data_IF_380855074187
#
_entry.id   IF_380855074187
#
_cell.length_a   1.000
_cell.length_b   1.000
_cell.length_c   1.000
_cell.angle_alpha   90.00
_cell.angle_beta   90.00
_cell.angle_gamma   90.00
#
_symmetry.space_group_name_H-M   'P 1'
#
loop_
_entity.id
_entity.type
_entity.pdbx_description
1 polymer ?
#
# COMPACT_ATOMS: atom_id res chain seq x y z
N UNK A 1 -16.96 14.01 37.60
CA UNK A 1 -16.74 12.38 37.64
C UNK A 1 -17.46 12.22 36.31
N UNK A 2 -17.74 12.05 35.20
CA UNK A 2 -18.64 11.31 33.91
C UNK A 2 -17.57 9.91 33.98
N UNK A 3 -19.03 9.32 34.48
CA UNK A 3 -18.25 7.82 34.18
C UNK A 3 -18.34 7.85 32.73
N UNK A 4 -17.27 6.76 32.86
CA UNK A 4 -16.15 6.82 31.31
C UNK A 4 -17.18 5.85 31.30
N UNK A 5 -17.89 5.61 30.15
CA UNK A 5 -18.71 4.55 28.98
C UNK A 5 -17.67 3.73 28.42
N UNK A 6 -17.63 2.58 29.24
CA UNK A 6 -16.53 1.30 28.43
C UNK A 6 -17.41 1.36 26.79
N UNK A 7 -16.48 0.82 26.11
CA UNK A 7 -16.90 1.14 24.52
C UNK A 7 -16.95 -1.05 24.40
N UNK A 8 -16.37 -1.48 25.12
CA UNK A 8 -16.10 -2.80 25.19
C UNK A 8 -16.76 -3.24 26.13
N UNK A 9 -17.92 -4.17 25.71
CA UNK A 9 -18.88 -5.23 26.62
C UNK A 9 -18.17 -6.23 27.16
N UNK A 10 -19.10 -6.87 27.91
CA UNK A 10 -18.20 -8.19 28.55
C UNK A 10 -18.03 -9.21 27.33
N UNK A 11 -18.99 -8.98 26.03
CA UNK A 11 -18.86 -10.42 24.89
C UNK A 11 -17.85 -10.26 24.24
N UNK A 12 -17.35 -8.56 24.31
CA UNK A 12 -16.14 -8.01 23.64
C UNK A 12 -14.64 -9.14 24.32
N UNK A 13 -15.07 -8.77 25.64
CA UNK A 13 -14.01 -9.01 26.47
C UNK A 13 -13.57 -10.37 26.52
N UNK A 14 -14.58 -11.55 26.66
CA UNK A 14 -14.59 -13.14 26.17
C UNK A 14 -13.86 -12.90 24.92
N UNK A 15 -13.96 -12.31 23.35
CA UNK A 15 -13.43 -12.51 22.54
C UNK A 15 -11.62 -12.17 22.67
N UNK A 16 -11.83 -11.05 23.17
CA UNK A 16 -10.43 -10.59 23.72
C UNK A 16 -9.13 -11.79 24.36
N UNK A 17 -10.02 -12.36 24.96
CA UNK A 17 -9.21 -13.33 26.13
C UNK A 17 -8.79 -14.58 25.06
N UNK A 18 -9.21 -14.79 23.83
CA UNK A 18 -8.90 -15.24 22.92
C UNK A 18 -7.48 -15.17 22.21
N UNK A 19 -7.26 -13.99 22.19
CA UNK A 19 -6.21 -13.46 20.71
C UNK A 19 -4.69 -13.92 22.05
N UNK A 20 -3.81 -14.48 21.66
CA UNK A 20 -2.52 -14.86 22.00
C UNK A 20 -1.77 -13.12 22.30
N UNK A 21 -1.23 -13.27 23.51
CA UNK A 21 -0.48 -12.25 23.51
C UNK A 21 0.99 -12.05 23.62
N UNK A 22 1.50 -13.59 23.97
CA UNK A 22 2.74 -14.27 23.41
C UNK A 22 3.09 -14.50 22.07
N UNK A 23 4.30 -13.70 22.02
CA UNK A 23 4.49 -13.19 20.57
C UNK A 23 5.00 -14.80 19.93
N UNK A 24 5.79 -15.70 20.61
CA UNK A 24 5.93 -17.40 20.81
C UNK A 24 5.04 -17.86 19.93
N UNK A 25 3.41 -17.15 20.04
CA UNK A 25 2.71 -18.01 19.00
C UNK A 25 2.51 -17.60 17.48
N UNK A 26 2.90 -16.23 17.25
CA UNK A 26 3.46 -15.70 16.01
C UNK A 26 4.62 -15.88 15.49
N UNK A 27 5.92 -15.94 16.19
CA UNK A 27 6.94 -16.53 15.49
C UNK A 27 7.01 -17.85 14.97
N UNK A 28 6.70 -18.53 14.63
CA UNK A 28 7.11 -19.94 14.22
C UNK A 28 6.38 -19.48 12.57
N UNK A 29 5.31 -19.00 12.40
CA UNK A 29 4.57 -18.51 11.18
C UNK A 29 5.41 -17.61 10.51
N UNK A 30 5.63 -16.68 11.15
CA UNK A 30 6.28 -15.25 10.66
C UNK A 30 7.90 -15.55 10.41
N UNK A 31 8.56 -16.67 10.92
CA UNK A 31 9.47 -17.24 10.28
C UNK A 31 9.70 -18.02 9.18
N UNK A 32 8.79 -18.80 8.93
CA UNK A 32 8.55 -19.74 7.99
C UNK A 32 8.20 -18.33 6.57
N UNK A 33 7.22 -17.55 6.86
CA UNK A 33 7.02 -16.64 5.86
C UNK A 33 7.93 -15.41 5.88
N UNK A 34 8.93 -15.33 6.41
CA UNK A 34 9.62 -14.00 6.09
C UNK A 34 10.90 -15.04 5.70
N UNK A 35 11.62 -16.06 6.18
CA UNK A 35 12.23 -16.78 5.35
C UNK A 35 12.22 -16.93 3.61
N UNK A 36 10.29 -16.91 3.38
CA UNK A 36 10.25 -17.42 2.53
C UNK A 36 10.44 -16.06 1.17
N UNK A 37 11.27 -15.80 0.37
CA UNK A 37 11.77 -14.50 -0.49
C UNK A 37 10.34 -14.02 -1.43
N UNK A 38 9.95 -13.13 -1.20
CA UNK A 38 8.49 -12.57 -2.11
C UNK A 38 8.99 -11.37 -2.39
N UNK A 39 10.19 -11.06 -2.90
CA UNK A 39 10.28 -9.74 -3.77
C UNK A 39 9.38 -9.55 -4.70
N UNK A 40 8.83 -8.33 -5.31
CA UNK A 40 7.75 -8.28 -6.01
C UNK A 40 8.02 -8.66 -7.58
N UNK A 41 9.74 -8.65 -7.83
CA UNK A 41 9.92 -8.97 -9.23
C UNK A 41 10.31 -10.34 -9.03
N UNK A 42 10.15 -11.28 -8.15
CA UNK A 42 10.63 -12.99 -8.06
C UNK A 42 9.38 -13.30 -8.15
N UNK A 43 8.80 -13.47 -9.45
CA UNK A 43 7.32 -14.05 -9.84
C UNK A 43 7.06 -14.93 -9.47
N UNK A 44 8.13 -16.19 -9.95
CA UNK A 44 7.83 -17.68 -9.18
C UNK A 44 7.98 -17.99 -7.34
N UNK A 45 8.47 -17.25 -7.20
CA UNK A 45 8.66 -17.40 -5.26
C UNK A 45 7.87 -16.58 -5.04
N UNK A 46 7.05 -15.45 -5.37
CA UNK A 46 5.74 -14.85 -4.74
C UNK A 46 4.53 -15.82 -4.91
N UNK A 47 4.31 -16.26 -6.56
CA UNK A 47 3.22 -17.54 -6.46
C UNK A 47 3.61 -18.61 -5.62
N UNK A 48 4.57 -19.21 -5.34
CA UNK A 48 5.17 -20.11 -4.76
C UNK A 48 4.42 -20.03 -2.99
N UNK A 49 4.68 -18.65 -2.50
CA UNK A 49 3.99 -18.58 -1.23
C UNK A 49 2.22 -18.33 -1.15
N UNK A 50 1.86 -18.07 -2.09
CA UNK A 50 0.31 -18.15 -2.20
C UNK A 50 -0.48 -19.16 -1.43
N UNK A 51 -0.10 -20.66 -1.52
CA UNK A 51 -0.39 -21.68 -0.85
C UNK A 51 -0.27 -21.81 0.54
N UNK A 52 0.45 -20.72 1.03
CA UNK A 52 0.79 -20.80 2.36
C UNK A 52 -0.20 -20.12 3.07
N UNK A 53 -0.51 -19.19 2.40
CA UNK A 53 -1.54 -17.82 3.16
C UNK A 53 -2.86 -18.39 3.15
N UNK A 54 -3.05 -19.23 2.13
CA UNK A 54 -4.38 -20.14 1.32
C UNK A 54 -4.74 -20.75 2.83
N UNK A 55 -3.61 -21.87 3.20
CA UNK A 55 -3.81 -22.63 4.19
C UNK A 55 -3.94 -21.96 5.56
N UNK A 56 -3.45 -20.78 5.79
CA UNK A 56 -3.43 -19.88 7.17
C UNK A 56 -5.16 -19.37 7.06
N UNK A 57 -5.59 -18.64 6.13
CA UNK A 57 -6.97 -18.20 6.00
C UNK A 57 -7.96 -19.71 5.90
N UNK A 58 -7.63 -20.37 5.67
CA UNK A 58 -8.93 -21.60 5.72
C UNK A 58 -9.17 -22.27 7.07
N UNK A 59 -8.78 -21.99 7.77
CA UNK A 59 -8.80 -22.06 9.61
C UNK A 59 -9.93 -20.96 9.60
N UNK A 60 -10.57 -19.73 9.04
CA UNK A 60 -11.84 -19.25 9.19
C UNK A 60 -13.09 -19.89 8.41
N UNK A 61 -12.84 -20.96 7.75
CA UNK A 61 -14.05 -21.26 7.26
C UNK A 61 -14.51 -20.44 6.62
N UNK A 62 -14.46 -19.51 5.50
CA UNK A 62 -14.41 -18.66 4.50
C UNK A 62 -14.42 -19.24 3.33
N UNK A 63 -15.05 -18.68 1.96
CA UNK A 63 -14.66 -18.77 0.95
C UNK A 63 -13.26 -18.15 0.30
N UNK A 64 -11.89 -18.85 -0.12
CA UNK A 64 -11.10 -18.49 -0.70
C UNK A 64 -11.06 -18.84 -2.40
N UNK A 65 -10.33 -17.61 -2.65
CA UNK A 65 -10.09 -17.37 -4.21
C UNK A 65 -8.81 -16.96 -4.65
N UNK A 66 -8.36 -17.03 -5.65
CA UNK A 66 -7.14 -16.37 -6.24
C UNK A 66 -7.68 -15.71 -7.36
N UNK A 67 -7.93 -14.21 -7.14
CA UNK A 67 -7.77 -13.10 -8.40
C UNK A 67 -6.99 -12.83 -9.43
N UNK A 68 -6.84 -12.81 -10.21
CA UNK A 68 -5.55 -12.98 -11.03
C UNK A 68 -6.01 -11.11 -11.38
N UNK A 69 -4.62 -10.83 -11.38
CA UNK A 69 -3.99 -9.35 -11.77
C UNK A 69 -4.22 -8.69 -13.19
N UNK A 70 -4.48 -7.57 -12.99
CA UNK A 70 -3.69 -6.85 -14.65
C UNK A 70 -2.55 -7.26 -14.69
N UNK A 71 -1.68 -7.33 -15.93
CA UNK A 71 -0.40 -7.24 -16.32
C UNK A 71 -0.01 -5.97 -16.38
N UNK A 72 1.40 -5.59 -15.74
CA UNK A 72 2.16 -4.46 -15.67
C UNK A 72 2.60 -3.95 -16.88
N UNK A 73 2.66 -2.93 -17.49
CA UNK A 73 3.41 -2.58 -18.76
C UNK A 73 4.68 -1.62 -17.76
N UNK A 74 5.89 -2.45 -18.24
CA UNK A 74 6.96 -2.17 -18.07
C UNK A 74 7.90 -1.56 -19.42
N UNK A 75 8.11 0.06 -19.36
CA UNK A 75 9.10 0.99 -20.32
C UNK A 75 10.74 0.30 -19.77
N UNK A 76 11.18 -0.95 -21.50
CA UNK A 76 12.21 -1.02 -21.55
C UNK A 76 13.55 0.09 -21.41
N UNK A 77 14.93 -0.45 -21.44
CA UNK A 77 15.46 0.79 -21.83
C UNK A 77 15.94 1.11 -23.23
N UNK A 78 15.58 0.21 -24.07
CA UNK A 78 15.57 0.16 -25.96
C UNK A 78 13.91 0.96 -25.96
N UNK A 79 13.43 1.51 -25.48
CA UNK A 79 11.92 1.95 -25.36
C UNK A 79 10.75 1.03 -25.78
N UNK A 80 11.17 0.02 -26.10
CA UNK A 80 9.83 -1.34 -25.88
C UNK A 80 8.54 -1.16 -24.72
N UNK A 81 7.92 -1.46 -24.75
CA UNK A 81 6.74 -1.33 -23.49
C UNK A 81 6.11 -3.26 -23.76
N UNK A 82 6.51 -3.61 -22.22
CA UNK A 82 6.47 -5.38 -22.18
C UNK A 82 5.26 -5.30 -21.12
N UNK A 83 4.73 -6.23 -21.31
CA UNK A 83 3.20 -6.72 -20.58
C UNK A 83 4.35 -7.93 -19.20
N UNK A 84 4.26 -7.95 -18.27
CA UNK A 84 4.71 -8.46 -17.49
C UNK A 84 3.37 -9.15 -16.57
N UNK A 85 2.70 -10.81 -16.26
CA UNK A 85 2.10 -11.00 -15.55
C UNK A 85 2.58 -10.76 -13.93
N UNK A 86 2.01 -10.11 -13.30
CA UNK A 86 2.15 -10.16 -11.86
C UNK A 86 1.08 -11.43 -10.54
N UNK A 87 0.31 -12.27 -11.47
CA UNK A 87 0.34 -13.28 -10.52
C UNK A 87 -1.51 -12.87 -9.96
N UNK A 88 -1.72 -13.69 -8.85
CA UNK A 88 -2.33 -13.41 -8.15
C UNK A 88 -2.41 -12.94 -7.13
N UNK A 89 -3.80 -12.37 -6.55
CA UNK A 89 -4.08 -12.15 -5.13
C UNK A 89 -4.88 -13.08 -4.36
N UNK A 90 -4.18 -13.24 -3.31
CA UNK A 90 -5.66 -13.80 -1.98
C UNK A 90 -6.76 -13.33 -1.76
N UNK A 91 -7.68 -13.81 -2.19
CA UNK A 91 -8.70 -13.30 -1.58
C UNK A 91 -9.88 -13.96 -0.83
N UNK A 92 -10.38 -13.88 0.13
CA UNK A 92 -10.87 -14.48 0.83
C UNK A 92 -12.51 -13.86 1.30
N UNK A 93 -13.57 -14.52 1.24
CA UNK A 93 -14.62 -13.60 1.96
C UNK A 93 -15.55 -14.52 2.44
N UNK A 94 -16.42 -13.51 3.64
CA UNK A 94 -17.13 -14.16 4.35
C UNK A 94 -18.37 -13.38 4.78
N UNK A 95 -19.36 -13.99 4.77
CA UNK A 95 -20.52 -13.40 5.59
C UNK A 95 -20.97 -12.21 4.32
N UNK A 96 -20.99 -12.28 2.77
CA UNK A 96 -21.30 -11.10 1.58
C UNK A 96 -22.31 -10.81 1.72
N UNK A 97 -24.10 -11.20 2.51
CA UNK A 97 -24.84 -10.68 2.84
C UNK A 97 -25.30 -10.12 4.05
N UNK A 98 -23.72 -10.05 5.00
CA UNK A 98 -24.44 -9.43 6.18
C UNK A 98 -24.26 -7.44 6.18
N UNK A 99 -25.19 -6.85 7.31
CA UNK A 99 -25.72 -5.74 7.00
C UNK A 99 -24.22 -4.96 7.31
N UNK A 100 -23.12 -5.38 7.74
CA UNK A 100 -21.95 -4.50 7.42
C UNK A 100 -20.84 -5.31 6.95
N UNK A 101 -20.18 -4.11 5.95
CA UNK A 101 -19.45 -4.77 5.02
C UNK A 101 -17.66 -4.39 5.03
N UNK A 102 -17.20 -4.81 5.47
CA UNK A 102 -15.94 -4.35 5.75
C UNK A 102 -14.51 -5.02 4.86
N UNK A 103 -13.82 -4.32 4.59
CA UNK A 103 -12.26 -4.93 3.66
C UNK A 103 -11.01 -5.01 4.37
N UNK A 104 -10.51 -5.61 4.55
CA UNK A 104 -9.20 -6.25 4.94
C UNK A 104 -8.06 -6.19 4.46
N UNK A 105 -6.98 -4.97 3.80
CA UNK A 105 -5.90 -5.80 2.94
C UNK A 105 -4.66 -5.89 3.46
N UNK A 106 -3.54 -6.02 2.88
CA UNK A 106 -2.67 -6.60 2.90
C UNK A 106 -1.67 -6.74 1.65
N UNK A 107 -0.59 -6.58 2.06
CA UNK A 107 0.33 -7.35 0.71
C UNK A 107 1.39 -8.45 1.50
N UNK A 108 1.85 -9.56 0.46
CA UNK A 108 2.45 -10.54 0.84
C UNK A 108 4.08 -10.02 0.38
N UNK A 109 4.27 -9.47 -0.91
CA UNK A 109 5.56 -8.92 -1.33
C UNK A 109 6.30 -8.20 -0.65
N UNK A 110 7.51 -8.07 -0.82
CA UNK A 110 8.67 -7.15 -0.38
C UNK A 110 9.59 -6.77 -1.30
N UNK A 111 10.41 -4.98 -0.86
CA UNK A 111 10.84 -4.86 -1.90
C UNK A 111 12.30 -5.27 -1.94
N UNK A 112 12.87 -6.47 -1.08
CA UNK A 112 13.89 -7.53 -1.00
C UNK A 112 13.80 -8.60 -2.48
N UNK A 113 14.58 -8.57 -3.37
CA UNK A 113 14.81 -9.52 -4.18
C UNK A 113 15.83 -10.10 -3.93
N UNK A 114 15.57 -11.13 -4.80
CA UNK A 114 16.06 -12.72 -4.39
C UNK A 114 17.65 -12.64 -4.63
N UNK A 115 18.36 -11.42 -4.99
CA UNK A 115 19.59 -10.79 -4.79
C UNK A 115 19.93 -10.40 -3.63
N UNK A 116 19.05 -10.28 -2.78
CA UNK A 116 19.25 -9.44 -1.61
C UNK A 116 20.06 -10.40 -0.59
N UNK A 117 21.40 -9.82 0.19
CA UNK A 117 21.34 -10.45 1.24
C UNK A 117 21.05 -10.80 2.58
N UNK A 118 19.47 -9.82 2.65
CA UNK A 118 18.72 -9.90 3.45
C UNK A 118 17.16 -10.44 3.06
N UNK A 119 17.57 -12.20 3.23
CA UNK A 119 17.02 -12.96 3.03
C UNK A 119 16.03 -13.70 4.48
N UNK A 120 16.53 -14.00 5.62
CA UNK A 120 16.24 -14.24 6.51
C UNK A 120 16.06 -13.44 7.87
N UNK A 121 15.10 -14.18 8.68
CA UNK A 121 14.59 -13.98 10.00
C UNK A 121 16.05 -13.78 10.87
N UNK A 122 16.27 -12.97 11.51
CA UNK A 122 17.03 -12.96 12.76
C UNK A 122 16.26 -12.82 14.04
N UNK A 123 16.91 -13.71 15.31
CA UNK A 123 15.98 -13.06 16.77
C UNK A 123 17.10 -12.48 17.56
N UNK A 124 17.46 -11.54 17.95
CA UNK A 124 18.90 -11.18 18.76
C UNK A 124 18.31 -11.27 20.35
N UNK A 125 17.04 -12.00 20.84
CA UNK A 125 16.89 -11.97 21.83
C UNK A 125 16.82 -10.83 22.97
N UNK A 126 16.50 -9.44 21.78
CA UNK A 126 15.83 -8.05 22.09
C UNK A 126 14.58 -8.06 22.33
N UNK A 127 13.37 -6.98 22.29
CA UNK A 127 12.35 -6.68 22.16
C UNK A 127 11.98 -6.61 20.83
N UNK A 128 12.92 -6.99 19.54
CA UNK A 128 12.88 -7.11 18.00
C UNK A 128 13.01 -8.22 17.74
N UNK A 129 12.30 -8.63 16.73
CA UNK A 129 12.46 -9.36 15.73
C UNK A 129 13.01 -8.61 14.19
N UNK A 130 14.12 -9.37 13.67
CA UNK A 130 14.46 -8.95 12.46
C UNK A 130 14.53 -9.59 11.29
N UNK A 131 14.06 -9.02 10.22
CA UNK A 131 13.72 -10.07 9.29
C UNK A 131 13.15 -8.88 7.73
N UNK A 132 12.97 -9.93 6.42
CA UNK A 132 12.48 -9.46 5.31
C UNK A 132 10.92 -9.32 5.40
N UNK A 133 9.90 -8.26 5.72
CA UNK A 133 8.88 -8.75 5.89
C UNK A 133 8.14 -8.90 7.47
N UNK A 134 9.00 -8.56 8.18
CA UNK A 134 8.68 -8.80 9.48
C UNK A 134 7.59 -7.63 9.61
N UNK A 135 7.76 -6.29 9.38
CA UNK A 135 6.79 -5.27 9.44
C UNK A 135 6.11 -5.13 8.37
N UNK A 136 6.78 -5.13 6.82
CA UNK A 136 6.29 -4.95 6.09
C UNK A 136 6.28 -5.99 4.79
N UNK A 137 5.06 -6.76 5.16
CA UNK A 137 3.53 -6.68 5.97
C UNK A 137 3.48 -7.80 6.36
N UNK A 138 4.28 -8.77 6.22
CA UNK A 138 3.86 -10.34 6.82
C UNK A 138 3.54 -10.42 8.23
N UNK A 139 4.34 -9.70 8.73
CA UNK A 139 3.80 -9.68 10.41
C UNK A 139 2.22 -8.96 10.51
N UNK A 140 1.96 -7.94 9.82
CA UNK A 140 0.29 -7.51 9.58
C UNK A 140 -0.44 -8.57 9.31
N UNK A 141 0.00 -9.42 8.20
CA UNK A 141 -1.40 -10.67 7.62
C UNK A 141 -1.17 -11.55 8.62
N UNK A 142 -0.46 -11.58 10.02
CA UNK A 142 -0.49 -12.41 10.70
C UNK A 142 -1.49 -11.66 11.78
N UNK A 143 -1.52 -10.42 12.11
CA UNK A 143 -2.36 -10.02 13.46
C UNK A 143 -3.31 -9.81 12.95
N UNK A 144 -3.87 -9.87 11.32
CA UNK A 144 -5.11 -9.44 10.68
C UNK A 144 -5.85 -11.44 11.12
N UNK A 145 -4.91 -11.76 10.54
CA UNK A 145 -5.51 -13.49 11.14
C UNK A 145 -6.19 -14.14 12.45
N UNK A 146 -5.14 -13.86 13.02
CA UNK A 146 -5.62 -14.02 14.70
C UNK A 146 -6.52 -13.25 14.97
N UNK A 147 -6.43 -11.94 15.01
CA UNK A 147 -8.00 -10.81 15.37
C UNK A 147 -8.76 -11.34 14.81
N UNK A 148 -9.37 -11.82 13.20
CA UNK A 148 -10.78 -12.38 12.85
C UNK A 148 -10.75 -13.74 13.27
N UNK A 149 -9.58 -14.65 13.58
CA UNK A 149 -9.52 -15.75 14.21
C UNK A 149 -10.55 -15.94 15.97
N UNK A 150 -10.33 -14.86 16.35
CA UNK A 150 -10.92 -14.43 18.18
C UNK A 150 -12.10 -13.72 17.09
N UNK A 151 -12.28 -12.77 16.53
CA UNK A 151 -13.76 -12.24 16.12
C UNK A 151 -14.61 -13.25 15.79
N UNK A 152 -14.33 -13.99 15.34
CA UNK A 152 -15.57 -15.19 14.85
C UNK A 152 -15.82 -16.18 15.57
N UNK A 153 -15.64 -16.03 17.04
CA UNK A 153 -16.15 -16.13 18.48
C UNK A 153 -16.69 -15.36 19.01
N UNK A 154 -17.21 -13.79 18.55
CA UNK A 154 -18.75 -13.24 18.71
C UNK A 154 -19.73 -13.16 18.65
N UNK A 155 -20.70 -13.60 20.05
CA UNK A 155 -22.21 -13.73 19.09
C UNK A 155 -22.61 -12.90 18.30
N UNK A 156 -22.59 -11.84 18.45
CA UNK A 156 -22.82 -10.60 16.89
C UNK A 156 -22.14 -10.98 15.31
N UNK A 157 -21.34 -11.44 15.46
CA UNK A 157 -20.00 -11.81 14.34
C UNK A 157 -21.10 -12.17 13.00
N UNK A 158 -22.30 -12.61 12.80
CA UNK A 158 -22.87 -12.46 11.97
C UNK A 158 -23.86 -10.82 11.05
N UNK A 159 -23.47 -9.67 12.06
CA UNK A 159 -23.57 -8.59 11.36
C UNK A 159 -22.57 -7.95 10.49
N UNK A 160 -21.38 -8.80 10.90
CA UNK A 160 -20.36 -8.32 10.05
C UNK A 160 -19.99 -9.37 8.77
N UNK A 161 -20.21 -8.92 7.61
CA UNK A 161 -19.54 -9.69 6.62
C UNK A 161 -18.24 -8.79 6.04
N UNK A 162 -16.77 -9.96 5.63
CA UNK A 162 -15.97 -8.81 5.11
C UNK A 162 -14.85 -9.55 4.12
N UNK A 163 -14.03 -8.94 3.46
CA UNK A 163 -13.74 -9.28 2.46
C UNK A 163 -11.84 -9.18 2.54
N UNK A 164 -11.29 -10.12 2.54
CA UNK A 164 -9.62 -9.77 3.21
C UNK A 164 -8.71 -9.92 0.98
N UNK A 165 -7.88 -8.68 0.97
CA UNK A 165 -7.57 -8.90 -0.28
C UNK A 165 -6.21 -8.88 0.46
N UNK A 166 -5.03 -9.85 -0.01
CA UNK A 166 -3.85 -9.76 -0.05
C UNK A 166 -2.94 -9.91 -1.15
N UNK A 167 -2.68 -8.59 -1.76
CA UNK A 167 -1.79 -8.68 -2.91
C UNK A 167 -0.27 -8.53 -2.89
N UNK A 168 0.41 -9.39 -4.12
CA UNK A 168 1.82 -9.65 -4.42
C UNK A 168 2.71 -8.64 -5.77
N UNK A 169 1.92 -7.24 -5.02
CA UNK A 169 2.27 -5.98 -6.36
C UNK A 169 2.17 -4.74 -5.49
N UNK A 170 2.45 -4.60 -4.10
CA UNK A 170 1.86 -3.18 -3.02
C UNK A 170 3.38 -2.59 -3.16
N UNK A 171 4.56 -3.17 -3.37
CA UNK A 171 5.74 -2.62 -3.44
C UNK A 171 6.40 -1.74 -4.72
N UNK A 172 5.69 -2.24 -5.58
CA UNK A 172 5.33 -1.76 -6.90
C UNK A 172 4.06 -0.81 -7.18
N UNK A 173 3.53 -0.45 -6.27
CA UNK A 173 2.50 0.42 -6.42
C UNK A 173 1.04 -0.03 -6.69
N UNK A 174 0.76 -1.36 -6.57
CA UNK A 174 -0.71 -2.20 -6.62
C UNK A 174 -0.95 -1.83 -8.47
N UNK A 175 0.22 -2.02 -9.23
CA UNK A 175 -0.32 -1.79 -10.59
C UNK A 175 -1.41 -3.20 -11.65
N UNK A 176 -1.36 -4.43 -10.92
CA UNK A 176 -2.27 -4.91 -11.25
C UNK A 176 -3.68 -5.32 -10.29
N UNK A 177 -3.34 -5.07 -8.51
CA UNK A 177 -4.56 -5.36 -8.03
C UNK A 177 -5.11 -4.01 -7.55
N UNK A 178 -4.79 -3.10 -7.87
CA UNK A 178 -5.63 -1.71 -8.06
C UNK A 178 -7.00 -1.34 -8.34
N UNK A 179 -7.58 -1.98 -9.45
CA UNK A 179 -8.54 -2.23 -9.92
C UNK A 179 -9.69 -3.36 -8.77
N UNK A 180 -9.10 -4.37 -8.31
CA UNK A 180 -9.81 -5.42 -7.64
C UNK A 180 -10.15 -4.43 -6.29
N UNK A 181 -9.13 -4.06 -5.66
CA UNK A 181 -9.20 -2.92 -4.30
C UNK A 181 -10.27 -2.49 -4.69
N UNK A 182 -10.31 -1.11 -5.69
CA UNK A 182 -11.29 -0.27 -6.09
C UNK A 182 -12.50 -1.06 -6.08
N UNK A 183 -12.92 -1.93 -6.88
CA UNK A 183 -13.96 -2.79 -6.92
C UNK A 183 -14.57 -3.31 -5.26
N UNK A 184 -13.96 -3.85 -4.89
CA UNK A 184 -14.29 -4.26 -3.08
C UNK A 184 -14.47 -3.20 -2.77
N UNK A 185 -13.46 -1.89 -2.87
CA UNK A 185 -13.81 -0.72 -1.85
C UNK A 185 -15.09 -0.33 -2.16
N UNK A 186 -15.69 -0.25 -3.20
CA UNK A 186 -16.96 0.62 -3.47
C UNK A 186 -18.32 -0.17 -2.88
N UNK A 187 -18.15 -1.43 -2.68
CA UNK A 187 -19.15 -2.20 -1.41
C UNK A 187 -18.99 -2.16 -0.50
N UNK A 188 -18.18 -2.24 0.37
CA UNK A 188 -17.38 -1.92 1.49
C UNK A 188 -17.88 -0.53 2.23
N UNK A 189 -18.17 -0.96 3.49
CA UNK A 189 -18.71 0.57 4.36
C UNK A 189 -17.42 0.81 4.70
N UNK A 190 -16.43 0.19 5.23
CA UNK A 190 -14.86 0.28 6.02
C UNK A 190 -14.30 -0.39 5.45
N UNK A 191 -12.70 0.37 5.18
CA UNK A 191 -11.38 -0.62 4.86
C UNK A 191 -10.43 -0.20 6.04
N UNK A 192 -9.54 -1.37 6.16
CA UNK A 192 -8.81 -1.93 7.04
C UNK A 192 -7.52 -2.33 6.76
N UNK A 193 -6.37 -1.47 7.26
CA UNK A 193 -5.05 -1.91 5.60
C UNK A 193 -3.86 -2.62 7.05
N UNK A 194 -3.41 -3.35 6.93
CA UNK A 194 -2.27 -3.92 7.49
C UNK A 194 -0.97 -3.29 7.47
N UNK A 195 -0.63 -2.25 6.93
CA UNK A 195 0.30 -1.75 7.06
C UNK A 195 1.16 -1.38 8.60
N UNK A 196 2.82 -1.71 8.75
CA UNK A 196 3.26 -1.06 10.10
C UNK A 196 2.87 0.06 10.29
N UNK A 197 2.34 -0.06 11.56
CA UNK A 197 2.12 1.57 12.37
C UNK A 197 3.79 1.61 13.23
N UNK A 198 3.92 3.16 13.62
CA UNK A 198 5.37 3.19 13.75
C UNK A 198 5.77 2.69 15.02
N UNK A 199 7.20 2.74 15.46
CA UNK A 199 7.37 1.76 16.70
C UNK A 199 6.61 2.66 17.79
N UNK A 200 6.81 4.11 17.76
CA UNK A 200 6.03 4.49 19.34
C UNK A 200 4.19 4.13 19.28
N UNK A 201 3.70 3.16 18.23
CA UNK A 201 2.56 3.05 18.04
C UNK A 201 1.27 3.68 17.31
N UNK A 202 2.11 5.20 17.09
CA UNK A 202 1.47 6.14 16.05
C UNK A 202 1.07 5.46 14.50
N UNK A 203 -0.11 5.94 14.36
CA UNK A 203 -1.21 5.27 12.73
C UNK A 203 -0.54 6.63 11.98
N UNK A 204 -0.83 6.16 10.52
CA UNK A 204 -1.06 7.35 9.45
C UNK A 204 -2.57 7.95 9.41
N UNK A 205 -2.58 9.19 9.61
CA UNK A 205 -3.50 10.18 9.34
C UNK A 205 -3.43 10.18 7.14
N UNK A 206 -3.38 11.58 7.01
CA UNK A 206 -3.40 11.81 5.70
C UNK A 206 -2.36 10.84 4.74
N UNK A 207 -2.32 10.33 3.70
CA UNK A 207 -1.19 9.79 2.59
C UNK A 207 -1.28 10.69 1.99
N UNK A 208 0.26 11.52 1.11
CA UNK A 208 0.14 11.86 -0.33
C UNK A 208 -0.35 10.91 -1.71
N UNK A 209 -0.51 11.48 -2.48
CA UNK A 209 -0.66 10.10 -3.73
C UNK A 209 0.55 10.29 -4.45
N UNK A 210 0.51 9.31 -5.08
CA UNK A 210 1.73 8.76 -6.12
C UNK A 210 1.50 8.74 -7.26
N UNK A 211 2.21 8.86 -8.48
CA UNK A 211 1.90 9.03 -9.53
C UNK A 211 3.56 8.84 -10.60
N UNK A 212 3.65 7.60 -11.37
CA UNK A 212 4.99 7.00 -11.46
C UNK A 212 4.53 7.23 -13.25
N UNK A 213 5.52 7.45 -13.92
CA UNK A 213 5.84 8.00 -15.38
C UNK A 213 7.28 6.84 -16.02
N UNK A 214 7.00 7.37 -16.97
CA UNK A 214 8.64 6.98 -18.02
C UNK A 214 8.09 7.85 -19.49
N UNK A 215 8.81 8.63 -19.78
CA UNK A 215 8.72 9.62 -20.69
C UNK A 215 9.70 8.92 -21.95
N UNK A 216 9.20 8.01 -23.17
CA UNK A 216 9.97 8.13 -24.14
C UNK A 216 10.05 8.68 -25.36
N UNK A 217 11.37 9.50 -25.74
CA UNK A 217 11.88 10.11 -26.17
C UNK A 217 12.35 10.07 -27.66
N UNK A 218 12.05 9.94 -28.61
CA UNK A 218 12.46 9.62 -30.11
C UNK A 218 12.83 11.01 -30.73
N UNK A 219 14.38 11.04 -30.89
CA UNK A 219 15.13 11.92 -32.06
C UNK A 219 15.13 11.26 -33.27
N UNK A 220 16.49 11.58 -33.50
CA UNK A 220 16.99 11.54 -35.18
C UNK A 220 18.53 11.08 -35.21
N UNK A 221 19.07 9.82 -35.48
CA UNK A 221 20.47 9.61 -35.68
C UNK A 221 20.97 10.16 -36.60
N UNK A 222 22.41 10.42 -36.29
CA UNK A 222 23.29 11.19 -37.18
C UNK A 222 24.96 10.67 -36.88
N UNK A 223 25.88 10.67 -37.69
CA UNK A 223 26.97 10.56 -37.87
C UNK A 223 27.82 12.41 -37.12
N UNK A 224 27.92 12.31 -36.23
CA UNK A 224 28.75 13.87 -35.03
C UNK A 224 29.65 14.34 -36.14
N UNK A 225 30.41 13.56 -36.90
CA UNK A 225 30.85 14.30 -37.37
C UNK A 225 31.21 14.57 -39.09
N UNK A 226 29.90 14.27 -39.49
CA UNK A 226 29.66 14.40 -40.81
C UNK A 226 28.24 14.38 -41.23
N UNK A 227 27.46 14.62 -40.46
CA UNK A 227 25.92 15.43 -40.41
C UNK A 227 25.39 15.52 -39.20
N UNK A 228 25.87 16.11 -38.33
CA UNK A 228 25.13 16.49 -37.02
C UNK A 228 24.53 17.47 -37.18
N UNK A 229 23.68 18.26 -37.73
CA UNK A 229 22.73 19.28 -38.06
C UNK A 229 21.56 18.40 -38.64
N UNK A 230 21.93 17.25 -39.19
CA UNK A 230 20.57 16.26 -39.16
C UNK A 230 20.28 15.65 -38.69
N UNK A 231 20.65 15.43 -37.16
CA UNK A 231 20.54 14.81 -36.02
C UNK A 231 19.51 15.24 -35.06
N UNK A 232 18.88 14.78 -34.25
CA UNK A 232 17.93 15.54 -33.07
C UNK A 232 18.04 14.49 -32.10
N UNK A 233 18.97 15.31 -30.91
CA UNK A 233 19.64 14.87 -30.04
C UNK A 233 18.19 13.98 -29.02
N UNK A 234 17.44 13.02 -28.59
CA UNK A 234 16.74 12.44 -27.62
C UNK A 234 17.72 12.84 -26.34
N UNK A 235 18.68 12.29 -25.97
CA UNK A 235 19.19 13.05 -24.34
C UNK A 235 18.99 14.48 -24.44
N UNK A 236 19.36 15.49 -25.22
CA UNK A 236 19.12 16.88 -25.35
C UNK A 236 18.08 17.09 -24.59
N UNK A 237 16.58 16.57 -25.31
CA UNK A 237 15.53 16.68 -25.36
C UNK A 237 14.78 16.35 -23.51
N UNK A 238 15.56 15.04 -23.64
CA UNK A 238 15.74 14.53 -21.86
C UNK A 238 15.85 15.63 -20.48
N UNK A 239 17.41 15.72 -21.36
CA UNK A 239 17.70 16.73 -20.08
C UNK A 239 17.07 18.34 -20.19
N UNK A 240 16.29 19.08 -21.32
CA UNK A 240 15.41 20.03 -21.14
C UNK A 240 14.12 19.77 -20.26
N UNK A 241 13.48 18.49 -20.56
CA UNK A 241 12.55 18.10 -20.25
C UNK A 241 12.98 17.62 -18.70
N UNK A 242 13.95 17.23 -17.88
CA UNK A 242 14.10 16.65 -16.66
C UNK A 242 14.18 18.51 -16.02
N UNK A 243 14.82 19.32 -16.50
CA UNK A 243 15.61 20.85 -16.15
C UNK A 243 13.94 20.74 -15.58
N UNK A 244 12.68 21.15 -16.44
CA UNK A 244 11.66 21.96 -16.68
C UNK A 244 10.60 20.77 -15.20
N UNK A 245 10.51 19.95 -15.65
CA UNK A 245 9.79 19.26 -14.47
C UNK A 245 10.04 19.47 -13.22
N UNK A 246 11.63 19.40 -13.02
CA UNK A 246 12.32 19.19 -11.85
C UNK A 246 12.29 21.08 -11.01
N UNK A 247 12.00 21.60 -11.89
CA UNK A 247 11.79 23.49 -11.61
C UNK A 247 10.53 23.32 -10.96
N UNK A 248 9.87 22.80 -10.72
CA UNK A 248 8.59 22.75 -10.18
C UNK A 248 8.53 22.36 -8.72
N UNK A 249 9.79 21.55 -8.27
CA UNK A 249 10.13 21.08 -7.27
C UNK A 249 10.38 23.25 -6.07
N UNK A 250 9.40 23.04 -5.04
CA UNK A 250 9.68 23.92 -3.96
C UNK A 250 8.82 25.17 -4.37
N UNK A 251 8.39 25.22 -5.81
CA UNK A 251 7.45 26.07 -6.43
C UNK A 251 5.89 26.17 -6.07
N UNK A 252 5.88 24.88 -5.51
CA UNK A 252 4.36 24.49 -5.23
C UNK A 252 3.73 23.90 -4.15
N UNK A 253 3.57 24.35 -2.72
CA UNK A 253 3.69 23.24 -1.62
C UNK A 253 3.20 21.52 -1.87
N UNK A 254 4.11 20.98 -1.00
CA UNK A 254 3.35 19.59 -1.16
C UNK A 254 3.64 18.70 -2.41
N UNK A 255 4.19 19.62 -3.16
CA UNK A 255 4.46 18.99 -4.49
C UNK A 255 5.84 18.08 -4.80
N UNK A 256 6.09 17.41 -5.21
CA UNK A 256 7.30 16.66 -5.55
C UNK A 256 7.73 15.76 -6.61
N UNK A 257 8.21 16.13 -7.61
CA UNK A 257 8.64 15.25 -8.38
C UNK A 257 10.38 15.09 -8.48
N UNK A 258 10.54 13.72 -8.95
CA UNK A 258 11.54 13.22 -8.55
C UNK A 258 12.11 12.26 -9.80
N UNK A 259 12.80 12.44 -10.91
CA UNK A 259 13.39 11.92 -12.05
C UNK A 259 14.79 10.51 -11.67
N UNK A 260 13.83 9.32 -11.46
CA UNK A 260 14.86 8.48 -10.78
C UNK A 260 15.78 7.45 -11.44
N UNK A 261 15.31 7.95 -12.90
CA UNK A 261 16.49 7.14 -13.89
C UNK A 261 16.25 7.45 -15.30
N UNK A 262 17.47 7.81 -15.71
CA UNK A 262 16.94 7.99 -17.13
C UNK A 262 18.03 6.89 -18.15
N UNK A 263 17.76 6.56 -19.18
CA UNK A 263 18.39 5.45 -20.27
C UNK A 263 18.72 5.97 -21.36
N UNK A 264 19.45 5.94 -22.34
CA UNK A 264 19.35 6.72 -23.53
C UNK A 264 21.02 6.58 -24.14
N UNK A 265 20.67 6.78 -25.87
CA UNK A 265 22.05 7.04 -26.48
C UNK A 265 22.72 5.42 -26.95
N UNK A 266 24.04 5.63 -27.50
CA UNK A 266 24.93 4.43 -28.02
C UNK A 266 26.35 5.17 -27.91
N UNK A 267 26.88 4.98 -28.81
CA UNK A 267 27.98 5.96 -28.80
C UNK A 267 28.50 7.08 -29.04
N UNK A 268 29.31 7.76 -28.70
CA UNK A 268 30.07 9.21 -28.67
C UNK A 268 29.88 9.75 -30.15
N UNK A 269 30.14 9.13 -30.91
CA UNK A 269 29.92 10.03 -32.29
C UNK A 269 28.75 9.62 -32.97
N UNK A 270 27.55 9.13 -32.12
CA UNK A 270 26.16 8.79 -33.28
C UNK A 270 25.58 10.41 -31.93
N UNK A 271 24.88 11.20 -32.85
CA UNK A 271 23.57 11.55 -32.23
C UNK A 271 22.66 10.60 -31.82
N UNK A 272 22.22 10.75 -30.38
CA UNK A 272 20.99 9.99 -29.96
C UNK A 272 19.81 9.99 -30.24
N UNK A 273 19.21 9.02 -30.83
CA UNK A 273 17.56 8.53 -31.35
C UNK A 273 16.77 8.76 -30.18
N UNK A 274 16.94 8.05 -28.96
CA UNK A 274 16.61 7.59 -28.22
C UNK A 274 16.90 8.17 -26.70
N UNK A 275 15.97 8.11 -26.14
CA UNK A 275 15.82 8.59 -24.19
C UNK A 275 14.63 8.74 -23.46
N UNK A 276 15.00 7.71 -22.71
CA UNK A 276 13.74 7.19 -21.31
C UNK A 276 14.09 7.90 -20.20
N UNK A 277 12.68 8.76 -19.84
CA UNK A 277 12.99 9.61 -18.27
C UNK A 277 12.37 8.70 -17.83
N UNK A 278 12.43 8.18 -16.26
CA UNK A 278 11.52 7.98 -15.28
C UNK A 278 11.58 8.52 -14.38
N UNK A 279 10.24 8.97 -13.77
CA UNK A 279 10.19 9.85 -12.74
C UNK A 279 8.83 9.65 -12.00
N UNK A 280 8.72 10.06 -11.06
CA UNK A 280 7.95 9.95 -9.66
C UNK A 280 7.32 11.27 -9.26
N UNK A 281 6.10 11.80 -8.76
CA UNK A 281 4.99 12.59 -8.62
C UNK A 281 4.11 12.16 -7.36
N UNK A 282 4.62 13.11 -6.46
CA UNK A 282 4.15 13.24 -4.88
C UNK A 282 3.20 14.45 -5.02
N UNK A 283 1.63 14.25 -4.62
CA UNK A 283 1.26 15.71 -3.90
C UNK A 283 -0.17 15.27 -3.54
N UNK A 284 -0.52 16.40 -2.20
CA UNK A 284 -1.20 16.03 -1.12
C UNK A 284 -2.91 16.16 -1.36
N UNK A 285 -3.21 16.60 -2.34
CA UNK A 285 -4.32 16.65 -3.00
C UNK A 285 -4.10 16.51 -4.32
N UNK A 286 -5.96 15.18 -4.80
CA UNK A 286 -6.31 15.40 -6.57
C UNK A 286 -6.03 16.40 -7.42
N UNK A 287 -6.56 17.83 -6.53
CA UNK A 287 -5.90 18.98 -7.58
C UNK A 287 -4.86 19.10 -8.06
N UNK A 288 -3.82 18.92 -6.60
CA UNK A 288 -2.20 19.26 -6.81
C UNK A 288 -1.66 18.19 -7.80
N UNK A 289 -2.23 17.24 -7.84
CA UNK A 289 -1.77 15.83 -8.54
C UNK A 289 -2.09 15.73 -10.20
N UNK A 290 -3.13 16.72 -10.40
CA UNK A 290 -3.64 17.02 -11.72
C UNK A 290 -3.31 18.12 -12.13
N UNK A 291 -2.98 19.26 -11.38
CA UNK A 291 -2.26 20.23 -11.91
C UNK A 291 -0.32 19.80 -12.13
N UNK A 292 -0.04 19.02 -11.46
CA UNK A 292 1.49 18.65 -11.48
C UNK A 292 1.34 17.92 -12.60
N UNK A 293 0.51 16.90 -13.05
CA UNK A 293 0.23 15.76 -14.69
C UNK A 293 0.32 16.97 -15.59
N UNK A 294 -0.35 18.53 -15.62
CA UNK A 294 -0.59 18.99 -16.64
C UNK A 294 0.50 20.16 -16.87
N UNK A 295 1.02 20.62 -15.42
CA UNK A 295 2.61 20.80 -16.11
C UNK A 295 3.85 19.68 -16.67
N UNK A 296 3.92 18.47 -16.03
CA UNK A 296 4.19 17.68 -16.74
C UNK A 296 4.08 17.51 -18.41
N UNK A 297 2.37 17.25 -19.05
CA UNK A 297 2.50 17.22 -20.53
C UNK A 297 2.34 18.54 -21.03
N UNK A 298 2.38 19.96 -20.19
CA UNK A 298 2.73 20.88 -21.00
C UNK A 298 4.50 20.80 -21.07
N UNK A 299 5.66 20.66 -20.29
CA UNK A 299 7.00 20.20 -20.76
C UNK A 299 6.90 19.40 -21.78
N UNK A 300 6.26 18.38 -21.76
CA UNK A 300 6.16 17.36 -23.37
C UNK A 300 6.39 18.40 -24.48
N UNK A 301 4.81 19.03 -24.07
CA UNK A 301 4.25 19.54 -25.71
C UNK A 301 5.53 20.73 -26.39
N UNK A 302 7.02 21.49 -25.03
CA UNK A 302 8.03 22.20 -25.24
C UNK A 302 8.59 21.72 -26.47
N UNK A 303 8.56 20.05 -26.23
CA UNK A 303 10.01 19.16 -27.05
C UNK A 303 9.00 18.89 -28.83
N UNK A 304 8.94 20.23 -29.48
CA UNK A 304 7.71 20.17 -30.67
C UNK A 304 9.09 19.26 -32.00
N UNK A 305 9.83 19.37 -31.39
CA UNK A 305 10.60 18.26 -32.45
C UNK A 305 11.21 16.96 -32.43
N UNK A 306 10.53 16.56 -31.50
CA UNK A 306 10.41 14.91 -30.72
C UNK A 306 9.45 14.18 -30.72
N UNK A 307 9.22 13.28 -31.38
CA UNK A 307 8.49 12.14 -30.81
C UNK A 307 8.18 11.53 -29.58
N UNK A 308 6.83 12.18 -29.00
CA UNK A 308 7.29 11.77 -27.59
C UNK A 308 6.14 11.01 -26.52
N UNK A 309 5.95 9.58 -26.11
CA UNK A 309 5.11 8.83 -25.51
C UNK A 309 4.94 9.06 -24.31
N UNK A 310 4.39 9.09 -23.37
CA UNK A 310 3.85 9.19 -21.99
C UNK A 310 3.36 7.88 -21.54
N UNK A 311 4.03 6.66 -21.10
CA UNK A 311 3.50 5.55 -20.19
C UNK A 311 3.16 6.12 -18.77
N UNK A 312 2.43 5.44 -17.90
CA UNK A 312 2.43 5.17 -16.62
C UNK A 312 1.07 6.53 -16.02
N UNK A 313 1.29 6.79 -14.86
CA UNK A 313 -0.27 7.34 -14.24
C UNK A 313 -0.13 7.58 -12.92
N UNK A 314 -1.14 7.77 -11.98
CA UNK A 314 -1.56 7.85 -10.62
C UNK A 314 -1.80 6.47 -10.26
N UNK A 315 -0.90 5.86 -9.50
CA UNK A 315 -1.06 4.51 -8.61
C UNK A 315 -1.75 4.63 -7.61
N UNK A 316 -1.77 5.81 -6.55
CA UNK A 316 -1.94 6.04 -5.82
C UNK A 316 -2.71 7.35 -5.71
N UNK A 317 -3.98 7.38 -5.91
CA UNK A 317 -4.93 8.44 -5.55
C UNK A 317 -4.41 9.44 -3.93
N UNK A 318 -4.49 10.34 -3.67
CA UNK A 318 -3.93 10.91 -2.87
C UNK A 318 -5.31 10.74 -1.69
N UNK A 319 -4.95 10.48 -0.32
CA UNK A 319 -5.52 10.28 0.63
C UNK A 319 -5.70 11.43 1.80
N UNK A 320 -6.35 12.79 1.64
CA UNK A 320 -6.14 13.58 2.66
C UNK A 320 -6.95 13.32 3.84
N UNK A 321 -7.02 14.11 4.64
CA UNK A 321 -7.83 14.12 5.93
C UNK A 321 -9.14 14.49 5.61
N UNK A 322 -10.31 13.90 6.05
CA UNK A 322 -11.71 14.80 5.88
C UNK A 322 -12.27 13.89 7.08
N UNK A 323 -13.66 14.23 6.75
CA UNK A 323 -14.93 14.53 8.18
C UNK A 323 -14.84 12.93 8.46
N UNK A 324 -14.79 11.82 7.84
CA UNK A 324 -15.29 10.69 7.67
C UNK A 324 -13.42 9.92 8.50
N UNK A 325 -12.64 10.50 8.06
CA UNK A 325 -11.42 9.63 8.63
C UNK A 325 -11.13 10.20 10.29
N UNK A 326 -11.79 11.52 10.21
CA UNK A 326 -11.75 11.86 11.83
C UNK A 326 -12.57 10.69 12.14
N UNK A 327 -13.58 11.29 12.55
CA UNK A 327 -14.61 9.92 12.37
C UNK A 327 -14.29 8.41 13.09
N UNK A 328 -13.45 7.91 12.19
CA UNK A 328 -12.76 6.79 12.16
C UNK A 328 -11.93 7.04 12.96
N UNK A 329 -10.91 7.98 13.61
CA UNK A 329 -9.69 8.40 13.89
C UNK A 329 -10.04 8.56 15.37
N UNK A 330 -11.34 8.97 15.99
CA UNK A 330 -12.12 9.30 16.80
C UNK A 330 -12.60 7.59 17.40
N UNK A 331 -13.23 7.14 16.79
CA UNK A 331 -13.84 5.43 16.97
C UNK A 331 -12.54 4.88 17.25
N UNK A 332 -11.87 4.62 16.43
CA UNK A 332 -11.15 3.29 16.88
C UNK A 332 -9.71 4.04 17.93
N UNK A 333 -9.80 5.12 18.09
CA UNK A 333 -8.84 5.95 19.51
C UNK A 333 -9.38 5.32 20.06
N UNK A 334 -11.04 5.64 20.59
CA UNK A 334 -11.64 5.27 21.78
C UNK A 334 -11.39 3.81 21.94
N UNK A 335 -11.85 3.02 20.99
CA UNK A 335 -11.64 1.33 21.12
C UNK A 335 -9.98 0.94 22.07
N UNK A 336 -9.12 1.99 21.14
CA UNK A 336 -8.01 1.60 21.82
C UNK A 336 -7.57 2.36 23.18
N UNK A 337 -8.18 2.72 23.85
CA UNK A 337 -8.52 3.50 25.06
C UNK A 337 -8.92 2.78 25.82
N UNK A 338 -9.78 1.66 25.55
CA UNK A 338 -10.62 0.78 26.42
C UNK A 338 -9.85 -0.39 26.81
N UNK A 339 -8.39 -0.28 25.46
CA UNK A 339 -7.65 -1.39 25.57
C UNK A 339 -6.48 -0.79 26.62
N UNK A 340 -6.24 0.11 27.21
CA UNK A 340 -5.04 0.90 27.75
C UNK A 340 -4.21 1.60 26.65
N UNK A 341 -4.38 1.99 24.92
CA UNK A 341 -3.86 1.86 24.57
C UNK A 341 -3.91 3.60 23.94
N UNK A 342 -2.57 4.25 23.69
CA UNK A 342 -3.29 5.54 23.24
C UNK A 342 -2.25 5.86 21.83
N UNK A 343 -3.57 5.76 20.72
CA UNK A 343 -3.42 6.10 19.08
C UNK A 343 -2.82 7.54 19.10
N UNK A 344 -2.15 8.14 18.17
CA UNK A 344 -1.86 9.35 17.67
C UNK A 344 -2.16 9.09 15.88
N UNK A 345 -2.35 9.71 15.29
CA UNK A 345 -2.32 9.93 13.78
C UNK A 345 -1.40 10.81 13.13
N UNK A 346 -0.38 10.64 12.58
CA UNK A 346 0.17 11.55 11.79
C UNK A 346 0.61 11.34 10.44
N UNK A 347 0.20 12.39 9.64
CA UNK A 347 0.32 12.64 8.30
C UNK A 347 1.66 12.28 7.85
N UNK A 348 1.38 11.45 6.92
CA UNK A 348 3.00 10.98 5.86
C UNK A 348 3.22 10.89 4.21
N UNK A 349 3.90 11.23 3.85
CA UNK A 349 4.40 11.58 2.35
C UNK A 349 4.33 9.96 2.03
N UNK A 350 4.60 9.19 2.54
CA UNK A 350 4.50 7.41 2.11
C UNK A 350 3.01 7.03 1.79
N UNK A 351 2.85 6.23 1.02
CA UNK A 351 1.78 5.58 0.41
C UNK A 351 0.90 4.36 0.50
N UNK A 352 -0.06 3.32 0.35
CA UNK A 352 -0.48 2.06 0.73
C UNK A 352 -1.82 1.95 -0.48
N UNK A 353 -2.20 0.42 0.22
CA UNK A 353 -3.22 -0.26 -0.69
C UNK A 353 -4.65 1.16 0.01
N UNK A 354 -4.13 1.62 1.34
CA UNK A 354 -5.81 2.74 1.94
C UNK A 354 -5.45 3.67 0.95
N UNK A 355 -4.73 4.09 0.19
CA UNK A 355 -5.19 5.66 -1.02
C UNK A 355 -6.07 4.95 -2.62
N UNK A 356 -6.27 3.66 -2.93
CA UNK A 356 -7.00 3.13 -3.54
C UNK A 356 -8.42 2.81 -2.99
N UNK A 357 -8.97 2.30 -1.70
CA UNK A 357 -9.41 1.89 -0.87
C UNK A 357 -10.33 3.79 -1.31
N UNK A 358 -9.91 4.61 -0.48
CA UNK A 358 -9.85 5.88 -0.21
C UNK A 358 -10.57 6.83 -1.53
N UNK A 359 -9.81 6.24 -2.90
CA UNK A 359 -10.22 6.69 -3.75
C UNK A 359 -11.63 6.23 -4.36
N UNK A 360 -11.35 4.67 -4.13
CA UNK A 360 -13.04 4.02 -4.63
C UNK A 360 -14.29 4.44 -3.82
N UNK A 361 -14.08 5.76 -2.93
CA UNK A 361 -15.12 6.06 -1.69
C UNK A 361 -15.03 5.16 -0.61
N UNK A 362 -14.46 4.15 -0.52
CA UNK A 362 -14.18 3.36 0.99
C UNK A 362 -13.30 4.58 2.15
N UNK A 363 -14.07 4.97 2.82
CA UNK A 363 -13.35 5.41 4.33
C UNK A 363 -12.87 4.50 4.55
N UNK A 364 -11.53 4.83 5.29
CA UNK A 364 -10.63 3.48 5.60
C UNK A 364 -9.30 4.33 6.71
N UNK A 365 -8.93 2.77 7.49
CA UNK A 365 -7.89 3.58 7.86
C UNK A 365 -6.99 2.44 7.58
N UNK A 366 -5.47 3.16 7.83
CA UNK A 366 -4.41 2.07 7.73
C UNK A 366 -3.31 2.03 9.01
N UNK A 367 -1.93 1.43 8.78
CA UNK A 367 -0.88 0.91 9.54
C UNK A 367 -1.64 0.42 11.07
N UNK A 368 -2.62 -0.62 10.40
CA UNK A 368 -3.06 -1.27 11.99
C UNK A 368 -2.12 -2.52 12.20
N UNK A 369 -0.93 -2.62 11.50
CA UNK A 369 -0.12 -3.60 11.84
C UNK A 369 0.69 -3.51 12.81
N UNK A 370 1.51 -4.93 12.65
CA UNK A 370 2.93 -4.70 14.15
C UNK A 370 3.02 -3.31 14.23
N UNK A 371 3.71 -2.65 14.93
CA UNK A 371 4.64 -1.59 15.51
C UNK A 371 6.17 -2.24 14.71
N UNK A 372 6.87 -1.36 13.97
CA UNK A 372 8.31 -1.48 13.58
C UNK A 372 8.87 -0.40 13.16
N UNK A 373 9.97 -0.76 12.14
CA UNK A 373 10.79 0.31 11.40
C UNK A 373 11.55 -0.39 10.68
N UNK A 374 12.85 0.81 10.12
CA UNK A 374 13.53 1.04 9.58
C UNK A 374 13.11 -0.09 8.02
N UNK A 375 11.71 -0.31 7.35
CA UNK A 375 11.30 -0.77 6.47
C UNK A 375 11.83 -0.59 5.43
N UNK A 376 12.34 -0.97 4.39
CA UNK A 376 12.79 -0.96 3.10
C UNK A 376 14.36 -1.18 3.31
N UNK A 377 14.79 -1.60 4.53
CA UNK A 377 16.15 -1.68 4.65
C UNK A 377 17.10 -2.67 5.52
N UNK A 378 17.79 -3.56 5.21
CA UNK A 378 18.47 -4.12 5.60
C UNK A 378 18.26 -4.95 7.56
N UNK A 379 17.76 -3.95 7.87
CA UNK A 379 17.60 -3.79 9.73
C UNK A 379 15.94 -3.23 9.87
N UNK A 380 15.20 -3.85 8.67
CA UNK A 380 13.81 -3.88 9.38
C UNK A 380 13.55 -4.84 10.72
N UNK A 381 12.77 -4.67 11.31
CA UNK A 381 12.11 -4.63 12.10
C UNK A 381 11.08 -4.65 12.97
N UNK A 382 10.38 -5.94 13.42
CA UNK A 382 8.99 -5.79 14.22
C UNK A 382 9.61 -5.85 15.74
N UNK A 383 8.79 -5.08 16.51
CA UNK A 383 8.34 -4.84 17.89
C UNK A 383 7.53 -6.44 18.27
N UNK A 384 7.94 -7.01 19.28
CA UNK A 384 7.51 -8.61 19.37
C UNK A 384 6.11 -8.67 20.37
N UNK A 385 6.21 -7.80 21.40
CA UNK A 385 5.12 -6.91 22.13
C UNK A 385 4.10 -6.53 21.21
N UNK A 386 4.24 -5.96 20.29
CA UNK A 386 3.21 -5.52 19.43
C UNK A 386 2.27 -6.26 19.13
N UNK A 387 2.52 -7.75 18.23
CA UNK A 387 1.86 -8.26 17.72
C UNK A 387 0.08 -8.79 18.69
N UNK A 388 0.54 -9.18 19.80
CA UNK A 388 -0.70 -9.58 20.50
C UNK A 388 -1.46 -7.97 20.57
N UNK A 389 -1.09 -7.22 21.40
CA UNK A 389 -2.04 -6.42 21.09
C UNK A 389 -2.15 -5.65 20.05
N UNK A 390 -1.74 -5.46 18.90
CA UNK A 390 -2.28 -5.24 17.52
C UNK A 390 -3.65 -6.07 17.33
N UNK A 391 -3.64 -7.42 17.21
CA UNK A 391 -4.25 -8.68 17.54
C UNK A 391 -5.68 -7.98 17.87
N UNK A 392 -5.48 -7.98 19.24
CA UNK A 392 -6.58 -7.45 20.22
C UNK A 392 -7.11 -6.26 19.59
N UNK A 393 -6.40 -4.90 19.45
CA UNK A 393 -6.74 -4.07 18.85
C UNK A 393 -8.10 -4.61 18.10
N UNK A 394 -7.39 -4.83 16.47
CA UNK A 394 -8.37 -5.68 15.50
C UNK A 394 -9.58 -6.13 15.72
N UNK A 395 -9.77 -7.17 16.68
CA UNK A 395 -10.39 -8.23 17.62
C UNK A 395 -11.88 -7.09 17.94
N UNK A 396 -11.43 -6.01 18.78
CA UNK A 396 -11.64 -5.17 19.64
C UNK A 396 -12.92 -4.25 18.74
N UNK A 397 -12.34 -3.32 17.48
CA UNK A 397 -12.83 -3.05 16.57
C UNK A 397 -13.91 -3.56 15.93
N UNK A 398 -13.77 -4.50 15.34
CA UNK A 398 -14.51 -5.64 14.74
C UNK A 398 -15.73 -6.07 15.73
N UNK A 399 -15.56 -6.39 16.96
CA UNK A 399 -16.61 -6.79 18.27
C UNK A 399 -17.52 -5.28 18.54
N UNK A 400 -16.58 -4.60 18.76
CA UNK A 400 -17.51 -2.50 18.80
C UNK A 400 -18.60 -2.86 17.55
N UNK A 401 -18.05 -2.76 15.65
CA UNK A 401 -18.83 -2.64 15.31
C UNK A 401 -20.09 -3.86 14.90
N UNK A 402 -19.91 -5.27 15.37
CA UNK A 402 -21.11 -6.08 15.60
C UNK A 402 -22.24 -6.16 16.23
N UNK A 403 -21.78 -5.78 17.82
CA UNK A 403 -22.46 -5.00 18.61
C UNK A 403 -23.62 -3.43 18.65
N UNK A 404 -22.90 -3.13 17.61
CA UNK A 404 -23.60 -1.61 17.23
C UNK A 404 -22.77 -0.55 18.39
N UNK A 405 -22.35 -0.41 19.96
CA UNK A 405 -21.64 0.38 20.31
C UNK A 405 -21.07 1.51 19.43
N UNK A 406 -20.55 0.76 18.35
CA UNK A 406 -20.17 2.01 17.15
C UNK A 406 -20.41 1.69 15.86
N UNK A 407 -21.03 2.73 14.92
CA UNK A 407 -21.56 2.87 13.92
C UNK A 407 -20.56 2.70 12.56
N UNK A 408 -20.15 1.73 11.87
CA UNK A 408 -19.10 1.21 11.26
C UNK A 408 -19.94 2.06 9.61
N UNK A 409 -21.25 2.31 9.78
CA UNK A 409 -21.47 2.79 8.06
C UNK A 409 -21.34 4.66 8.29
N UNK A 410 -21.23 5.12 9.37
CA UNK A 410 -21.01 6.66 9.98
C UNK A 410 -19.76 7.31 8.80
N UNK A 411 -19.07 6.44 8.53
CA UNK A 411 -17.54 7.01 8.20
C UNK A 411 -18.13 7.71 6.43
N UNK A 412 -18.75 6.65 6.33
CA UNK A 412 -18.74 6.43 4.47
C UNK A 412 -19.79 7.14 4.02
N UNK A 413 -21.33 7.39 5.25
CA UNK A 413 -22.16 8.58 4.70
C UNK A 413 -21.37 9.70 4.60
N UNK A 414 -20.43 10.07 5.52
CA UNK A 414 -19.47 11.45 5.51
C UNK A 414 -18.97 11.48 4.52
N UNK A 415 -18.32 10.36 3.71
CA UNK A 415 -17.39 10.52 2.59
C UNK A 415 -18.43 10.96 1.41
N UNK A 416 -19.65 10.78 1.39
CA UNK A 416 -21.11 11.15 0.33
C UNK A 416 -20.94 12.48 0.28
N UNK A 417 -21.36 13.46 1.89
CA UNK A 417 -21.08 14.66 2.20
C UNK A 417 -20.12 15.46 1.74
N UNK A 418 -19.06 15.09 1.65
CA UNK A 418 -18.44 16.18 0.43
C UNK A 418 -17.63 16.17 -0.66
N UNK A 419 -18.71 16.25 -1.62
CA UNK A 419 -19.33 16.06 -3.16
C UNK A 419 -19.84 17.04 -3.32
N UNK A 420 -20.34 18.32 -2.44
CA UNK A 420 -21.02 19.17 -2.95
C UNK A 420 -20.03 21.17 -2.56
#
# INVERSE_FOLDING_TARGET
MTEKTTILDKSCLEVLEKVPLDFAHYQKNLVDWCNHNTGSRNYSSVASFLPRLENAFAQLGAVITHLPLQKERVVLANGEIKEIDLGHSLHVKMRPNAPIQLVLTGHYDTVFGADSHFQNVTDLGDENIYGPGVADMKGGILIMLEGLKAFESHPDKNNIGYEVLLSPDEEIGSLGSAHILHEIGKKSDLGLTFEPALPDGSMAGARKGSANFALIIHGVSAHVGRAHHEGKSAIKAAAQFVCEIENINGKYDGITINTGKIDGGSANNVVPDLAIVRFNVRAPSQEKMDFAIEQIKGAIKNLKDFHCHLEGGVSRPPKPRNRAQERIFTDIGNVARDLGMELQFKDTGGVCEGNNLFASGCPNIDTLGVCGGLIHSPQEYAIKKSFGKRARLLAAILCSYANGTIDAKAPRKLMGENKC
#
